data_IF_718462554414
#
_entry.id   IF_718462554414
#
_cell.length_a   1.000
_cell.length_b   1.000
_cell.length_c   1.000
_cell.angle_alpha   90.00
_cell.angle_beta   90.00
_cell.angle_gamma   90.00
#
_symmetry.space_group_name_H-M   'P 1'
#
loop_
_entity.id
_entity.type
_entity.pdbx_description
1 polymer ?
#
# COMPACT_ATOMS: atom_id res chain seq x y z
N UNK A 1 7.77 -11.61 26.02
CA UNK A 1 8.17 -12.10 24.42
C UNK A 1 9.66 -13.00 24.93
N UNK A 2 10.07 -13.63 24.15
CA UNK A 2 10.92 -14.46 23.42
C UNK A 2 11.55 -14.77 22.57
N UNK A 3 12.49 -13.38 22.61
CA UNK A 3 13.60 -13.15 21.39
C UNK A 3 14.48 -13.19 21.46
N UNK A 4 15.36 -13.96 20.06
CA UNK A 4 16.99 -14.18 20.32
C UNK A 4 17.95 -12.89 20.18
N UNK A 5 17.05 -11.59 19.44
CA UNK A 5 17.90 -11.04 19.52
C UNK A 5 17.40 -9.78 20.66
N UNK A 6 17.47 -9.40 21.47
CA UNK A 6 16.69 -8.29 22.08
C UNK A 6 16.27 -7.19 21.98
N UNK A 7 17.86 -6.78 21.14
CA UNK A 7 17.91 -5.62 19.92
C UNK A 7 17.06 -5.04 19.04
N UNK A 8 16.45 -6.20 18.67
CA UNK A 8 15.52 -6.78 16.95
C UNK A 8 16.11 -5.90 16.14
N UNK A 9 17.53 -5.84 15.98
CA UNK A 9 18.39 -5.06 14.81
C UNK A 9 18.21 -6.13 13.70
N UNK A 10 17.88 -6.96 13.59
CA UNK A 10 17.56 -7.79 12.80
C UNK A 10 16.51 -8.56 12.23
N UNK A 11 15.36 -7.77 12.78
CA UNK A 11 14.38 -8.30 12.41
C UNK A 11 13.59 -7.27 11.37
N UNK A 12 12.68 -8.53 10.59
CA UNK A 12 12.16 -8.06 9.59
C UNK A 12 11.52 -6.85 9.75
N UNK A 13 10.29 -6.64 10.54
CA UNK A 13 10.00 -5.62 11.14
C UNK A 13 10.82 -4.01 11.28
N UNK A 14 11.82 -4.55 12.00
CA UNK A 14 12.84 -2.91 11.98
C UNK A 14 13.50 -2.47 11.06
N UNK A 15 13.74 -3.69 9.69
CA UNK A 15 14.47 -3.51 8.39
C UNK A 15 13.34 -2.62 6.86
N UNK A 16 11.96 -3.33 7.62
CA UNK A 16 11.41 -2.93 6.51
C UNK A 16 10.84 -1.58 6.71
N UNK A 17 10.57 -0.63 5.33
CA UNK A 17 10.31 0.45 4.84
C UNK A 17 8.97 0.63 5.61
N UNK A 18 8.01 0.10 5.73
CA UNK A 18 6.67 0.04 6.00
C UNK A 18 5.56 0.30 4.78
N UNK A 19 4.83 0.42 5.41
CA UNK A 19 3.43 0.68 4.12
C UNK A 19 2.56 -0.83 4.38
N UNK A 20 1.26 -0.02 4.04
CA UNK A 20 0.20 -0.75 3.65
C UNK A 20 -0.61 -0.50 2.40
N UNK A 21 -1.28 -2.09 1.87
CA UNK A 21 -1.46 -1.59 0.24
C UNK A 21 -2.92 -2.40 -0.07
N UNK A 22 -3.59 -2.18 -0.27
CA UNK A 22 -4.65 -3.25 -0.87
C UNK A 22 -4.80 -4.04 -2.48
N UNK A 23 -3.71 -3.38 -3.04
CA UNK A 23 -3.87 -4.44 -4.38
C UNK A 23 -3.40 -5.65 -3.90
N UNK A 24 -4.03 -6.70 -3.43
CA UNK A 24 -3.77 -8.35 -2.95
C UNK A 24 -4.58 -8.87 -4.06
N UNK A 25 -4.10 -9.99 -4.52
CA UNK A 25 -5.23 -11.21 -5.22
C UNK A 25 -6.75 -11.87 -4.50
N UNK A 26 -6.26 -11.96 -3.27
CA UNK A 26 -6.84 -12.51 -2.25
C UNK A 26 -8.09 -11.92 -1.21
N UNK A 27 -9.26 -12.25 -0.98
CA UNK A 27 -10.03 -11.16 -0.33
C UNK A 27 -9.25 -11.05 1.24
N UNK A 28 -8.81 -12.21 1.74
CA UNK A 28 -8.06 -12.00 3.18
C UNK A 28 -7.53 -10.72 3.40
N UNK A 29 -6.57 -11.07 2.24
CA UNK A 29 -5.35 -10.26 2.68
C UNK A 29 -6.18 -8.53 2.07
N UNK A 30 -6.54 -8.36 1.22
CA UNK A 30 -7.45 -7.22 1.11
C UNK A 30 -8.26 -6.21 2.59
N UNK A 31 -8.85 -7.21 3.00
CA UNK A 31 -9.58 -7.33 4.82
C UNK A 31 -8.44 -7.03 5.21
N UNK A 32 -7.26 -7.82 5.81
CA UNK A 32 -6.42 -7.66 6.65
C UNK A 32 -5.78 -5.59 6.15
N UNK A 33 -5.20 -5.76 5.25
CA UNK A 33 -4.98 -4.42 4.82
C UNK A 33 -5.34 -3.34 5.31
N UNK A 34 -6.90 -3.20 5.07
CA UNK A 34 -8.02 -2.32 5.44
C UNK A 34 -8.18 -2.02 6.94
N UNK A 35 -8.15 -3.30 7.48
CA UNK A 35 -8.16 -3.43 9.11
C UNK A 35 -6.52 -2.64 9.38
N UNK A 36 -5.38 -2.97 8.81
CA UNK A 36 -4.30 -2.32 8.76
C UNK A 36 -4.24 -0.33 8.97
N UNK A 37 -5.11 -0.48 7.79
CA UNK A 37 -5.09 1.53 7.65
C UNK A 37 -6.57 2.08 9.03
N UNK A 38 -7.25 0.77 9.45
CA UNK A 38 -7.91 1.33 10.45
C UNK A 38 -7.38 1.69 11.58
N UNK A 39 -6.71 0.39 12.05
CA UNK A 39 -5.79 0.17 13.19
C UNK A 39 -4.58 1.36 13.21
N UNK A 40 -4.03 1.83 12.22
CA UNK A 40 -2.87 2.78 12.21
C UNK A 40 -3.73 3.96 12.13
N UNK A 41 -4.75 4.52 11.75
CA UNK A 41 -5.27 5.56 11.68
C UNK A 41 -5.43 5.90 12.73
N UNK A 42 -5.80 5.34 13.74
CA UNK A 42 -6.05 5.54 15.21
C UNK A 42 -5.61 5.11 16.64
N UNK A 43 -4.21 4.37 15.63
CA UNK A 43 -2.74 3.82 17.15
C UNK A 43 -2.69 4.91 17.66
N UNK A 44 -2.35 6.26 17.35
CA UNK A 44 -1.64 7.11 18.84
C UNK A 44 -2.66 7.49 19.53
N UNK A 45 -4.30 7.46 18.88
CA UNK A 45 -5.14 8.30 19.88
C UNK A 45 -5.27 7.09 21.11
N UNK A 46 -5.24 5.77 20.51
CA UNK A 46 -5.43 4.40 21.63
C UNK A 46 -4.32 4.62 22.00
N UNK A 47 -3.11 4.57 22.20
CA UNK A 47 -2.18 3.54 22.46
C UNK A 47 -1.20 4.91 23.32
N UNK A 48 -1.04 5.76 22.71
CA UNK A 48 -0.62 7.23 23.02
C UNK A 48 0.09 7.58 24.52
N UNK A 49 -1.16 6.65 25.37
CA UNK A 49 -0.94 7.27 26.19
C UNK A 49 -0.33 5.81 27.69
N UNK A 50 0.71 4.87 26.33
CA UNK A 50 1.12 3.55 26.88
C UNK A 50 2.63 3.78 26.78
N UNK A 51 3.29 4.99 25.83
CA UNK A 51 4.30 4.57 25.06
C UNK A 51 4.45 6.39 24.98
N UNK A 52 5.59 6.87 24.83
CA UNK A 52 6.12 8.04 23.94
C UNK A 52 6.07 7.48 22.80
N UNK A 53 6.39 6.87 22.33
CA UNK A 53 6.38 6.99 20.70
C UNK A 53 5.06 7.08 19.97
N UNK A 54 5.03 7.51 18.54
CA UNK A 54 4.14 7.66 17.31
C UNK A 54 3.97 6.60 16.12
N UNK A 55 3.01 6.14 15.88
CA UNK A 55 3.26 5.30 14.78
C UNK A 55 3.15 6.50 13.55
N UNK A 56 3.09 7.47 13.81
CA UNK A 56 3.23 8.47 12.24
C UNK A 56 2.63 8.06 10.99
N UNK A 57 1.79 7.17 11.34
CA UNK A 57 1.04 6.75 9.88
C UNK A 57 0.95 7.62 9.30
N UNK A 58 1.16 7.66 7.69
CA UNK A 58 0.89 8.29 6.55
C UNK A 58 0.32 7.69 5.59
N UNK A 59 -0.76 7.57 5.38
CA UNK A 59 -1.50 6.85 4.00
C UNK A 59 -1.11 7.42 2.11
N UNK A 60 0.36 6.71 1.86
CA UNK A 60 0.87 7.33 0.84
C UNK A 60 0.10 6.67 -0.56
N UNK A 61 -0.16 5.71 0.06
CA UNK A 61 -0.93 4.67 -1.16
C UNK A 61 0.32 4.08 -2.15
N UNK A 62 -0.33 3.22 -2.94
CA UNK A 62 0.76 2.06 -4.46
C UNK A 62 0.34 2.40 -5.31
N UNK A 63 1.44 3.35 -6.12
CA UNK A 63 1.04 3.67 -8.11
C UNK A 63 1.95 2.41 -8.43
N UNK A 64 1.31 1.02 -9.16
CA UNK A 64 1.97 0.26 -9.99
C UNK A 64 1.84 1.23 -11.59
N UNK A 65 2.57 1.23 -11.97
CA UNK A 65 2.49 1.80 -13.36
C UNK A 65 3.08 0.58 -14.17
N UNK A 66 1.92 0.33 -15.37
CA UNK A 66 1.76 -0.84 -16.06
C UNK A 66 1.86 -0.51 -17.64
N UNK A 67 2.66 -1.30 -18.35
CA UNK A 67 3.17 -1.13 -19.67
C UNK A 67 2.06 -2.04 -20.31
N UNK A 68 2.21 -1.84 -22.16
CA UNK A 68 1.97 -2.52 -22.75
C UNK A 68 1.63 -4.02 -22.57
N UNK A 69 2.67 -4.81 -21.98
CA UNK A 69 2.43 -6.02 -22.05
C UNK A 69 1.89 -6.31 -20.96
N UNK A 70 1.70 -5.52 -19.85
CA UNK A 70 1.06 -6.43 -18.82
C UNK A 70 -0.67 -5.39 -18.79
N UNK A 71 -1.01 -4.51 -19.76
CA UNK A 71 -2.37 -4.36 -20.02
C UNK A 71 -3.29 -4.78 -19.37
N UNK A 72 -3.71 -6.60 -19.84
CA UNK A 72 -4.69 -7.20 -20.22
C UNK A 72 -4.97 -7.53 -18.38
N UNK A 73 -3.88 -8.42 -18.11
CA UNK A 73 -3.61 -8.70 -17.03
C UNK A 73 -4.46 -7.80 -15.74
N UNK A 74 -3.24 -6.70 -15.25
CA UNK A 74 -3.92 -5.34 -14.77
C UNK A 74 -5.08 -4.74 -14.55
N UNK A 75 -6.11 -5.05 -16.23
CA UNK A 75 -7.22 -4.40 -15.84
C UNK A 75 -8.51 -5.63 -15.40
N UNK A 76 -7.70 -7.08 -15.28
CA UNK A 76 -9.08 -8.40 -14.97
C UNK A 76 -8.44 -8.37 -13.47
N UNK A 77 -7.46 -7.76 -12.99
CA UNK A 77 -6.89 -7.55 -11.75
C UNK A 77 -7.75 -6.48 -10.84
N UNK A 78 -7.55 -5.08 -11.62
CA UNK A 78 -8.20 -4.29 -10.90
C UNK A 78 -9.85 -4.61 -10.77
N UNK A 79 -10.84 -4.94 -11.80
CA UNK A 79 -11.97 -5.69 -11.53
C UNK A 79 -12.03 -6.64 -10.48
N UNK A 80 -11.16 -7.67 -10.46
CA UNK A 80 -11.35 -8.49 -9.48
C UNK A 80 -11.22 -7.88 -7.97
N UNK A 81 -9.99 -6.87 -8.05
CA UNK A 81 -10.06 -6.27 -6.93
C UNK A 81 -11.18 -5.21 -6.14
N UNK A 82 -11.12 -4.85 -6.92
CA UNK A 82 -12.89 -4.15 -6.98
C UNK A 82 -14.13 -4.70 -6.03
N UNK A 83 -13.94 -5.63 -6.87
CA UNK A 83 -14.96 -6.88 -6.70
C UNK A 83 -15.03 -7.39 -5.13
N UNK A 84 -13.97 -7.40 -4.74
CA UNK A 84 -13.31 -8.18 -3.53
C UNK A 84 -13.46 -6.68 -2.13
N UNK A 85 -13.57 -5.42 -2.87
CA UNK A 85 -13.69 -4.39 -2.16
C UNK A 85 -12.41 -4.00 -1.42
N UNK A 86 -11.35 -3.67 -2.48
CA UNK A 86 -10.11 -2.99 -2.28
C UNK A 86 -10.60 -1.82 -2.82
N UNK A 87 -10.20 -0.77 -2.14
CA UNK A 87 -9.87 1.17 -2.61
C UNK A 87 -8.80 0.77 -3.46
N UNK A 88 -9.28 0.96 -4.95
CA UNK A 88 -8.19 0.69 -6.07
C UNK A 88 -8.88 1.48 -7.18
N UNK A 89 -8.02 2.22 -7.77
CA UNK A 89 -7.92 3.30 -9.07
C UNK A 89 -7.24 3.28 -10.25
N UNK A 90 -7.81 3.33 -11.38
CA UNK A 90 -6.79 3.31 -12.69
C UNK A 90 -7.00 4.84 -12.98
N UNK A 91 -5.43 4.85 -13.32
CA UNK A 91 -5.16 6.64 -13.69
C UNK A 91 -4.54 6.59 -15.19
N UNK A 92 -5.51 7.57 -15.62
CA UNK A 92 -4.54 8.00 -17.20
C UNK A 92 -3.34 8.15 -16.73
N UNK A 93 -2.45 7.89 -18.31
CA UNK A 93 -1.21 9.10 -18.08
C UNK A 93 -0.78 10.08 -17.24
N UNK A 94 -1.99 11.13 -18.41
CA UNK A 94 -1.85 12.63 -17.74
C UNK A 94 -1.95 12.88 -16.37
N UNK A 95 -3.35 12.28 -15.68
CA UNK A 95 -3.52 11.92 -14.11
C UNK A 95 -2.11 11.25 -13.14
N UNK A 96 -1.50 10.53 -13.76
CA UNK A 96 0.23 10.40 -13.13
C UNK A 96 0.99 11.35 -13.57
N UNK A 97 1.10 11.85 -14.80
CA UNK A 97 1.53 12.89 -14.62
C UNK A 97 1.40 13.99 -13.99
N UNK A 98 0.24 14.88 -13.29
CA UNK A 98 -0.35 15.17 -12.65
C UNK A 98 -0.29 14.97 -10.65
N UNK A 99 0.16 13.93 -10.85
CA UNK A 99 0.79 13.43 -9.24
C UNK A 99 2.00 13.37 -9.00
N UNK A 100 2.81 13.18 -10.09
CA UNK A 100 4.59 12.77 -10.19
C UNK A 100 5.05 13.14 -11.41
N UNK A 101 5.27 14.53 -11.55
CA UNK A 101 5.62 15.34 -13.13
C UNK A 101 7.06 15.13 -13.64
N UNK A 102 7.91 14.30 -12.66
CA UNK A 102 9.08 14.29 -13.06
C UNK A 102 9.31 12.62 -13.20
N UNK A 103 8.02 11.74 -13.38
CA UNK A 103 8.67 10.37 -13.89
C UNK A 103 8.18 10.09 -14.97
N UNK A 104 9.02 9.76 -15.70
CA UNK A 104 8.89 9.65 -17.54
C UNK A 104 7.90 8.11 -17.36
N UNK A 105 7.10 8.22 -18.47
CA UNK A 105 5.96 7.37 -18.68
C UNK A 105 5.45 7.06 -20.44
N UNK A 106 6.85 7.05 -20.91
CA UNK A 106 6.92 7.35 -22.49
C UNK A 106 6.27 5.42 -22.88
N UNK A 107 6.44 4.75 -22.29
CA UNK A 107 6.38 3.04 -22.17
C UNK A 107 5.16 2.82 -21.43
N UNK A 108 4.60 3.48 -20.37
CA UNK A 108 3.44 3.49 -19.69
C UNK A 108 1.92 3.39 -20.47
N UNK A 109 1.12 2.92 -19.97
CA UNK A 109 -0.38 2.85 -20.63
C UNK A 109 -1.01 3.45 -19.61
N UNK A 110 -1.16 2.72 -18.14
CA UNK A 110 -1.63 3.25 -17.51
C UNK A 110 -1.14 3.35 -15.81
N UNK A 111 -1.31 3.75 -14.88
CA UNK A 111 -1.41 3.55 -13.52
C UNK A 111 -2.60 2.65 -12.60
N UNK A 112 -2.17 1.82 -11.22
CA UNK A 112 -3.06 1.48 -10.68
C UNK A 112 -2.85 2.09 -9.24
N UNK A 113 -4.09 2.66 -8.49
CA UNK A 113 -3.46 3.09 -8.03
C UNK A 113 -4.47 2.94 -6.57
#
# INVERSE_FOLDING_TARGET
>A
VIERDPSYTRASSRLAMGGIRQQFSSRVNIQLAQYGVKFYRHFDERFGHLHEGQANFQQRGYLFLVDAVQTEHFEKRLVRQRRLGAYVTRLEVDQIHRLLPDVVLDDIEFGVF
#
